data_IF_717710046238
#
_entry.id   IF_717710046238
#
_cell.length_a   1.000
_cell.length_b   1.000
_cell.length_c   1.000
_cell.angle_alpha   90.00
_cell.angle_beta   90.00
_cell.angle_gamma   90.00
#
_symmetry.space_group_name_H-M   'P 1'
#
loop_
_entity.id
_entity.type
_entity.pdbx_description
1 polymer ?
#
# COMPACT_ATOMS: atom_id res chain seq x y z
N UNK A 1 8.29 29.18 0.19
CA UNK A 1 6.76 28.75 0.23
C UNK A 1 6.74 27.22 -0.18
N UNK A 2 7.22 26.50 0.86
CA UNK A 2 7.08 24.64 0.53
C UNK A 2 5.75 24.30 0.94
N UNK A 3 4.11 24.12 -0.32
CA UNK A 3 3.22 23.51 0.03
C UNK A 3 3.68 22.37 0.37
N UNK A 4 3.99 21.47 1.54
CA UNK A 4 4.05 20.14 2.08
C UNK A 4 2.39 19.77 2.03
N UNK A 5 2.15 19.30 1.13
CA UNK A 5 0.50 18.39 0.73
C UNK A 5 0.47 17.14 1.98
N UNK A 6 0.27 17.88 3.55
CA UNK A 6 -0.27 16.63 4.09
C UNK A 6 -1.57 16.57 3.79
N UNK A 7 -1.25 14.91 3.04
CA UNK A 7 -2.52 14.03 2.75
C UNK A 7 -3.14 13.68 4.45
N UNK A 8 -4.22 14.36 4.94
CA UNK A 8 -5.11 13.95 6.45
C UNK A 8 -6.04 12.58 5.86
N UNK A 9 -5.30 11.87 6.17
CA UNK A 9 -6.36 10.69 6.16
C UNK A 9 -7.36 10.82 7.50
N UNK A 10 -8.36 11.04 6.63
CA UNK A 10 -10.19 11.11 7.31
C UNK A 10 -10.30 9.94 7.60
N UNK A 11 -9.87 9.57 9.14
CA UNK A 11 -10.49 7.68 9.62
C UNK A 11 -12.08 7.85 9.18
N UNK A 12 -12.60 7.40 8.77
CA UNK A 12 -13.91 6.77 8.94
C UNK A 12 -13.93 5.44 9.49
N UNK A 13 -14.45 4.93 10.74
CA UNK A 13 -13.93 4.02 11.26
C UNK A 13 -15.76 2.97 10.78
N UNK A 14 -15.63 1.71 10.42
CA UNK A 14 -16.55 0.76 11.03
C UNK A 14 -16.69 -0.61 10.24
N UNK A 15 -15.77 -1.27 10.98
CA UNK A 15 -16.19 -2.58 11.12
C UNK A 15 -14.79 -3.61 11.41
N UNK A 16 -15.17 -3.87 13.14
CA UNK A 16 -14.22 -5.18 13.78
C UNK A 16 -14.18 -6.49 12.96
N UNK A 17 -14.01 -6.23 12.02
CA UNK A 17 -13.98 -8.22 11.33
C UNK A 17 -13.11 -8.71 12.38
N UNK A 18 -13.15 -9.55 12.81
CA UNK A 18 -12.17 -10.36 13.73
C UNK A 18 -11.85 -11.18 12.26
N UNK A 19 -10.25 -10.71 11.68
CA UNK A 19 -9.79 -11.33 10.84
C UNK A 19 -8.63 -12.01 11.15
N UNK A 20 -8.69 -13.16 11.85
CA UNK A 20 -7.30 -13.90 11.48
C UNK A 20 -7.34 -13.96 10.22
N UNK A 21 -5.75 -14.32 9.88
CA UNK A 21 -4.92 -14.47 8.61
C UNK A 21 -5.87 -14.71 7.19
N UNK A 22 -6.32 -13.79 6.92
CA UNK A 22 -7.34 -14.17 5.33
C UNK A 22 -6.63 -14.75 4.31
N UNK A 23 -6.96 -16.16 3.90
CA UNK A 23 -6.42 -16.90 3.01
C UNK A 23 -6.80 -16.10 1.18
N UNK A 24 -5.42 -16.30 0.69
CA UNK A 24 -5.83 -15.16 -0.59
C UNK A 24 -6.95 -15.11 -1.34
N UNK A 25 -7.74 -16.37 -1.57
CA UNK A 25 -8.84 -16.59 -1.99
C UNK A 25 -10.07 -16.00 -1.72
N UNK A 26 -10.40 -15.16 0.14
CA UNK A 26 -11.22 -14.15 0.88
C UNK A 26 -11.39 -12.76 0.51
N UNK A 27 -9.95 -12.59 -0.44
CA UNK A 27 -9.63 -11.35 -0.85
C UNK A 27 -10.41 -10.72 -2.60
N UNK A 28 -11.27 -9.93 -2.05
CA UNK A 28 -11.97 -9.32 -3.38
C UNK A 28 -11.42 -9.53 -4.47
N UNK A 29 -11.95 -9.64 -6.18
CA UNK A 29 -11.27 -10.01 -7.56
C UNK A 29 -10.20 -8.54 -7.67
N UNK A 30 -10.62 -7.11 -6.90
CA UNK A 30 -9.95 -6.02 -7.01
C UNK A 30 -8.84 -5.94 -6.09
N UNK A 31 -9.15 -6.49 -4.68
CA UNK A 31 -7.86 -6.49 -3.41
C UNK A 31 -6.74 -7.33 -4.38
N UNK A 32 -7.13 -8.49 -5.41
CA UNK A 32 -6.47 -9.71 -5.52
C UNK A 32 -5.48 -8.99 -6.98
N UNK A 33 -6.21 -8.30 -7.92
CA UNK A 33 -5.49 -7.44 -8.78
C UNK A 33 -4.63 -6.32 -8.41
N UNK A 34 -4.34 -5.53 -7.07
CA UNK A 34 -4.16 -4.69 -6.17
C UNK A 34 -2.82 -5.06 -6.23
N UNK A 35 -3.47 -6.60 -5.19
CA UNK A 35 -1.92 -7.51 -4.14
C UNK A 35 -1.25 -8.45 -5.65
N UNK A 36 -1.35 -8.61 -6.44
CA UNK A 36 -1.00 -9.67 -7.33
C UNK A 36 0.12 -10.00 -6.85
N UNK A 37 1.38 -9.03 -6.67
CA UNK A 37 2.91 -9.37 -6.18
C UNK A 37 2.80 -10.35 -5.12
N UNK A 38 2.03 -10.06 -4.12
CA UNK A 38 2.19 -10.55 -2.29
C UNK A 38 1.33 -12.08 -2.64
N UNK A 39 0.75 -12.74 -3.77
CA UNK A 39 0.70 -13.50 -4.05
C UNK A 39 1.14 -15.19 -3.72
N UNK A 40 2.31 -15.19 -3.57
CA UNK A 40 3.27 -15.94 -3.47
C UNK A 40 3.64 -16.08 -2.21
N UNK A 41 3.99 -15.08 -1.26
CA UNK A 41 4.02 -14.97 0.31
C UNK A 41 3.04 -14.77 1.01
N UNK A 42 1.40 -14.46 0.26
CA UNK A 42 0.47 -14.15 1.07
C UNK A 42 0.33 -14.79 2.61
N UNK A 43 0.25 -16.06 2.41
CA UNK A 43 0.00 -16.74 3.59
C UNK A 43 1.18 -17.09 4.41
N UNK A 44 2.57 -16.66 3.94
CA UNK A 44 3.51 -15.81 5.31
C UNK A 44 3.45 -14.48 5.82
N UNK A 45 2.51 -14.40 5.46
CA UNK A 45 2.78 -13.23 6.34
C UNK A 45 1.85 -13.30 7.35
N UNK A 46 1.78 -11.97 8.67
CA UNK A 46 1.07 -11.99 9.72
C UNK A 46 -0.24 -11.81 9.55
N UNK A 47 -1.49 -12.16 10.25
CA UNK A 47 -2.83 -11.38 10.04
C UNK A 47 -2.21 -9.86 10.11
N UNK A 48 -1.59 -9.48 10.79
CA UNK A 48 -1.54 -7.87 10.61
C UNK A 48 -0.74 -7.51 9.81
N UNK A 49 -0.19 -8.05 9.39
CA UNK A 49 0.80 -7.51 7.35
C UNK A 49 -0.44 -7.72 6.58
N UNK A 50 -0.84 -9.39 6.51
CA UNK A 50 -2.21 -9.21 5.64
C UNK A 50 -3.42 -7.86 5.69
N UNK A 51 -3.59 -7.80 6.64
CA UNK A 51 -4.72 -6.83 7.15
C UNK A 51 -3.98 -5.19 6.81
N UNK A 52 -2.76 -4.84 6.78
CA UNK A 52 -2.31 -3.76 6.46
C UNK A 52 -2.30 -3.51 5.23
N UNK A 53 -2.06 -4.64 4.19
CA UNK A 53 -1.67 -4.77 2.77
C UNK A 53 -3.31 -4.71 2.53
N UNK A 54 -4.46 -5.10 2.64
CA UNK A 54 -5.23 -5.32 2.27
C UNK A 54 -6.07 -3.77 2.56
N UNK A 55 -6.02 -3.03 3.83
CA UNK A 55 -5.92 -1.92 3.91
C UNK A 55 -5.66 -0.55 3.06
N UNK A 56 -4.38 -1.16 2.43
CA UNK A 56 -3.40 -0.57 1.54
C UNK A 56 -4.25 -0.49 -0.24
N UNK A 57 -4.37 -1.75 -0.25
CA UNK A 57 -5.26 -2.14 -1.50
C UNK A 57 -6.56 -1.44 -1.45
N UNK A 58 -7.04 -1.30 -0.81
CA UNK A 58 -8.42 -0.33 -0.45
C UNK A 58 -8.25 1.05 -0.39
N UNK A 59 -7.61 1.52 0.10
CA UNK A 59 -6.90 2.83 -0.03
C UNK A 59 -7.00 3.32 -1.47
N UNK A 60 -6.13 2.48 -2.09
CA UNK A 60 -5.75 2.29 -3.82
C UNK A 60 -7.22 2.20 -4.64
N UNK A 61 -8.02 1.69 -4.02
CA UNK A 61 -8.86 1.14 -5.13
C UNK A 61 -10.01 2.20 -4.80
N UNK A 62 -10.16 3.26 -3.48
CA UNK A 62 -10.86 4.63 -3.41
C UNK A 62 -10.63 5.77 -4.19
N UNK A 63 -8.83 5.79 -4.70
CA UNK A 63 -8.08 6.72 -5.82
C UNK A 63 -9.16 7.02 -6.57
N UNK A 64 -9.23 8.29 -7.29
CA UNK A 64 -9.75 8.40 -8.63
C UNK A 64 -9.23 8.27 -9.74
N UNK A 65 -9.53 8.16 -10.96
CA UNK A 65 -8.55 7.42 -12.07
C UNK A 65 -7.29 8.51 -12.18
N UNK A 66 -7.42 9.50 -11.90
CA UNK A 66 -6.39 10.81 -12.12
C UNK A 66 -4.98 10.66 -10.94
N UNK A 67 -5.89 10.52 -9.46
CA UNK A 67 -4.80 10.00 -8.39
C UNK A 67 -3.95 8.37 -8.74
N UNK A 68 -4.69 7.31 -9.08
CA UNK A 68 -4.16 6.44 -9.84
C UNK A 68 -3.33 6.41 -10.74
N UNK A 69 -3.77 7.51 -11.59
CA UNK A 69 -2.19 7.89 -13.21
C UNK A 69 -1.09 8.58 -12.51
N UNK A 70 -1.33 9.56 -11.25
CA UNK A 70 -0.41 9.89 -10.74
C UNK A 70 0.46 8.99 -9.86
N UNK A 71 -0.33 7.80 -9.11
CA UNK A 71 0.35 7.13 -7.93
C UNK A 71 1.56 6.20 -8.77
N UNK A 72 0.52 5.78 -10.71
CA UNK A 72 1.85 5.00 -11.25
C UNK A 72 2.85 5.30 -11.64
N UNK A 73 2.80 6.57 -12.58
CA UNK A 73 4.01 7.72 -12.64
C UNK A 73 4.63 7.45 -11.83
N UNK A 74 4.63 8.05 -10.53
CA UNK A 74 5.68 8.39 -9.35
C UNK A 74 6.01 6.65 -9.03
N UNK A 75 5.40 5.61 -9.23
CA UNK A 75 5.96 4.32 -9.51
C UNK A 75 7.00 3.90 -10.48
N UNK A 76 6.84 4.43 -11.26
CA UNK A 76 7.54 4.21 -12.13
C UNK A 76 8.49 5.19 -12.39
N UNK A 77 8.90 6.39 -12.02
CA UNK A 77 9.75 7.26 -11.69
C UNK A 77 10.89 6.62 -10.42
N UNK A 78 9.92 5.90 -9.55
CA UNK A 78 11.21 4.96 -8.45
C UNK A 78 11.78 4.04 -8.91
N UNK A 79 10.36 3.26 -9.62
CA UNK A 79 11.72 2.24 -9.88
C UNK A 79 12.56 2.23 -11.26
N UNK A 80 12.65 3.79 -12.13
CA UNK A 80 13.48 4.10 -13.06
C UNK A 80 15.14 4.36 -12.37
N UNK A 81 14.82 4.56 -11.01
CA UNK A 81 15.93 4.76 -9.89
C UNK A 81 17.25 3.95 -9.60
N UNK A 82 18.24 4.44 -10.15
CA UNK A 82 19.14 3.16 -9.83
C UNK A 82 19.23 2.54 -8.49
N UNK A 83 19.30 1.05 -8.02
CA UNK A 83 19.46 0.44 -6.62
C UNK A 83 19.79 0.69 -5.42
N UNK A 84 20.67 1.69 -5.85
CA UNK A 84 21.24 2.44 -4.47
C UNK A 84 20.63 3.32 -4.29
N UNK A 85 19.82 4.33 -4.78
CA UNK A 85 18.94 5.45 -4.57
C UNK A 85 18.16 5.07 -4.12
N UNK A 86 17.25 4.00 -4.22
CA UNK A 86 15.98 3.42 -4.31
C UNK A 86 16.11 2.62 -2.90
N UNK A 87 17.70 2.19 -2.44
CA UNK A 87 17.96 1.95 -1.07
C UNK A 87 17.68 3.12 0.35
N UNK A 88 18.46 3.92 -0.19
CA UNK A 88 18.86 5.45 0.42
C UNK A 88 17.21 6.04 0.30
N UNK A 89 16.98 5.95 -0.18
CA UNK A 89 14.90 6.70 -0.34
C UNK A 89 14.32 5.73 0.91
N UNK A 90 14.14 4.53 0.96
CA UNK A 90 13.25 3.31 1.74
C UNK A 90 14.18 3.57 3.09
N UNK A 91 15.43 3.67 3.53
CA UNK A 91 15.89 3.79 4.89
C UNK A 91 15.87 5.48 5.51
N UNK A 92 15.68 6.81 4.22
CA UNK A 92 15.45 7.87 5.08
C UNK A 92 13.73 7.68 5.36
N UNK A 93 12.84 6.60 4.56
CA UNK A 93 11.88 6.95 5.22
C UNK A 93 11.57 5.46 6.51
N UNK A 94 12.10 5.09 6.52
CA UNK A 94 12.16 3.93 7.98
C UNK A 94 12.62 4.77 9.02
N UNK A 95 13.66 5.87 8.92
CA UNK A 95 13.79 6.36 10.02
C UNK A 95 13.17 7.76 10.65
N UNK A 96 12.66 8.49 9.65
CA UNK A 96 11.55 9.34 9.50
C UNK A 96 9.76 8.57 10.50
N UNK A 97 9.59 7.10 10.12
CA UNK A 97 8.95 6.76 10.74
C UNK A 97 8.99 6.18 12.50
N UNK A 98 10.19 6.16 12.82
CA UNK A 98 10.88 6.23 14.28
C UNK A 98 10.21 7.03 15.10
#
# INVERSE_FOLDING_TARGET
MRRTRRLILVLAALLPGLAGAAPWGALSPEERAVLQSHRGEWDRYSPEQQERLRQGAQRYLNLSPAERSAVEEQRRRYQALPPERQRSLRDEYRKGRR
#
